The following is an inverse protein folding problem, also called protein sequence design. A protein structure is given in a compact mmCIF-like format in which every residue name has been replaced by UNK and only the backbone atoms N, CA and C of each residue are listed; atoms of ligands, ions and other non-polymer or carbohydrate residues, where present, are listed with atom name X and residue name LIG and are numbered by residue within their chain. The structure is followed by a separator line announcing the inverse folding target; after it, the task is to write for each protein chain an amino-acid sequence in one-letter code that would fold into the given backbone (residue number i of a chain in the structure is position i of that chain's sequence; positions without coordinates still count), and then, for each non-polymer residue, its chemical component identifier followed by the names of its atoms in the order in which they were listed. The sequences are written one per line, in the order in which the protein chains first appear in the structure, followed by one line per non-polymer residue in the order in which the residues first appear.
data_IF_382827770935
#
_entry.id   IF_382827770935
#
_cell.length_a   1.000
_cell.length_b   1.000
_cell.length_c   1.000
_cell.angle_alpha   90.00
_cell.angle_beta   90.00
_cell.angle_gamma   90.00
#
_symmetry.space_group_name_H-M   'P 1'
#
loop_
_entity.id
_entity.type
_entity.pdbx_description
1 polymer ?
#
# COMPACT_ATOMS: atom_id res chain seq x y z
N UNK A 1 1.40 -51.78 -11.21
CA UNK A 1 0.68 -50.97 -11.09
C UNK A 1 0.71 -50.11 -9.33
N UNK A 2 1.60 -49.18 -9.09
CA UNK A 2 1.99 -48.34 -8.07
C UNK A 2 2.15 -47.22 -8.06
N UNK A 3 0.62 -46.57 -8.08
CA UNK A 3 0.65 -45.07 -8.13
C UNK A 3 1.38 -44.16 -7.03
N UNK A 4 2.58 -43.78 -6.63
CA UNK A 4 3.17 -43.07 -6.12
C UNK A 4 2.98 -41.56 -6.08
N UNK A 5 2.17 -40.89 -5.69
CA UNK A 5 1.35 -39.75 -5.53
C UNK A 5 3.16 -38.95 -5.19
N UNK A 6 3.49 -38.17 -5.82
CA UNK A 6 4.94 -37.43 -5.82
C UNK A 6 3.80 -35.88 -5.37
N UNK A 7 3.22 -35.66 -3.83
CA UNK A 7 3.03 -34.55 -3.48
C UNK A 7 3.98 -34.04 -3.24
N UNK A 8 3.77 -32.47 -4.35
CA UNK A 8 4.71 -31.53 -4.16
C UNK A 8 5.56 -31.26 -2.55
N UNK A 9 6.95 -31.68 -2.80
CA UNK A 9 7.46 -31.13 -1.52
C UNK A 9 8.20 -29.35 -1.71
N UNK A 10 7.53 -28.90 -3.28
CA UNK A 10 7.79 -27.69 -3.39
C UNK A 10 6.92 -26.87 -3.55
N UNK A 11 5.98 -27.01 -2.59
CA UNK A 11 4.52 -25.77 -2.21
C UNK A 11 4.90 -25.04 -1.26
N UNK A 12 5.96 -25.71 -0.09
CA UNK A 12 6.30 -24.44 0.95
C UNK A 12 6.99 -23.33 0.39
N UNK A 13 7.51 -23.42 -0.83
CA UNK A 13 7.94 -21.82 -1.38
C UNK A 13 7.02 -21.12 -2.41
N UNK A 14 6.40 -21.33 -2.94
CA UNK A 14 5.11 -20.28 -3.30
C UNK A 14 4.70 -19.44 -2.28
N UNK A 15 4.47 -19.92 -0.92
CA UNK A 15 3.63 -19.51 0.26
C UNK A 15 3.92 -18.49 0.93
N UNK A 16 5.33 -17.66 0.53
CA UNK A 16 6.00 -16.19 0.67
C UNK A 16 4.86 -15.42 0.25
N UNK A 17 4.03 -14.61 1.04
CA UNK A 17 3.14 -13.87 0.99
C UNK A 17 3.85 -12.94 0.36
N UNK A 18 4.08 -12.91 -1.12
CA UNK A 18 4.49 -11.84 -1.40
C UNK A 18 3.61 -9.99 -1.01
N UNK A 19 3.68 -9.52 0.04
CA UNK A 19 3.46 -8.63 0.76
C UNK A 19 4.62 -7.92 -0.15
N UNK A 20 4.17 -6.80 -0.65
CA UNK A 20 4.83 -5.65 -1.64
C UNK A 20 5.32 -5.01 -0.26
N UNK A 21 7.03 -4.77 -0.20
CA UNK A 21 7.45 -4.29 0.66
C UNK A 21 7.23 -2.74 1.02
N UNK A 22 6.46 -2.02 -0.38
CA UNK A 22 5.88 -1.01 -0.59
C UNK A 22 4.79 -0.41 0.70
N UNK A 23 4.12 -1.37 1.33
CA UNK A 23 3.07 -1.18 1.83
C UNK A 23 3.56 -1.39 3.10
N UNK A 24 4.45 -1.51 3.70
CA UNK A 24 4.86 -1.12 4.64
C UNK A 24 5.65 -0.27 4.62
N UNK A 25 5.88 0.83 3.49
CA UNK A 25 6.55 2.21 3.49
C UNK A 25 5.87 3.10 4.08
N UNK A 26 6.53 4.28 4.89
CA UNK A 26 6.03 5.63 5.19
C UNK A 26 5.53 6.71 3.80
N UNK A 27 4.28 6.94 3.78
CA UNK A 27 3.80 7.76 2.77
C UNK A 27 4.64 9.13 2.56
N UNK A 28 5.13 9.44 3.59
CA UNK A 28 5.89 10.81 2.83
C UNK A 28 6.80 10.37 2.82
N UNK A 29 7.18 9.19 2.91
CA UNK A 29 8.68 8.68 2.10
C UNK A 29 8.72 8.14 0.52
N UNK A 30 7.49 7.75 0.36
CA UNK A 30 7.15 7.42 -0.40
C UNK A 30 6.65 8.41 -1.66
N UNK A 31 6.02 9.56 -1.33
CA UNK A 31 5.45 10.67 -1.82
C UNK A 31 6.91 11.82 -1.81
N UNK A 32 8.07 10.95 -0.88
CA UNK A 32 9.51 12.05 -1.27
C UNK A 32 9.81 12.32 -2.43
N UNK A 33 9.43 11.62 -3.44
CA UNK A 33 10.48 12.16 -4.74
C UNK A 33 8.95 12.82 -5.74
N UNK A 34 8.11 12.95 -5.15
CA UNK A 34 7.00 14.13 -5.91
C UNK A 34 6.49 15.00 -5.19
N UNK A 35 7.46 16.45 -5.24
CA UNK A 35 6.72 17.21 -4.69
C UNK A 35 5.50 17.88 -4.26
N UNK A 36 4.56 17.61 -5.58
CA UNK A 36 3.02 18.06 -5.16
C UNK A 36 2.25 16.65 -5.01
N UNK A 37 2.78 15.97 -4.48
CA UNK A 37 2.13 14.99 -3.49
C UNK A 37 2.62 15.23 -1.64
N UNK A 38 3.69 16.27 -1.31
CA UNK A 38 3.74 15.69 -0.26
C UNK A 38 2.67 16.96 0.52
N UNK A 39 2.13 17.27 0.07
CA UNK A 39 1.36 17.91 1.02
C UNK A 39 -0.12 17.05 1.28
N UNK A 40 -0.28 15.96 0.24
CA UNK A 40 -1.09 14.87 0.34
C UNK A 40 -0.46 14.41 1.59
N UNK A 41 1.00 13.82 1.47
CA UNK A 41 1.20 13.24 2.36
C UNK A 41 1.17 13.35 3.81
N UNK A 42 1.54 14.58 4.21
CA UNK A 42 0.94 15.02 5.66
C UNK A 42 -0.37 15.06 6.19
N UNK A 43 -1.49 15.46 4.86
CA UNK A 43 -2.85 15.23 5.27
C UNK A 43 -2.96 14.03 5.78
N UNK A 44 -2.83 13.05 4.35
CA UNK A 44 -2.87 11.65 5.39
C UNK A 44 -2.35 11.23 6.85
N UNK A 45 -0.93 11.82 6.87
CA UNK A 45 -0.35 11.13 8.49
C UNK A 45 -0.90 11.52 9.10
N UNK A 46 -1.41 13.20 9.24
CA UNK A 46 -2.28 13.35 10.07
C UNK A 46 -3.42 12.95 10.64
N UNK A 47 -3.95 12.14 9.82
CA UNK A 47 -5.20 11.53 9.98
C UNK A 47 -4.92 10.42 10.32
N UNK A 48 -3.77 9.56 10.34
CA UNK A 48 -3.20 8.78 10.80
C UNK A 48 -3.02 7.69 9.79
N UNK A 49 -3.06 8.06 8.40
CA UNK A 49 -2.69 7.10 7.67
C UNK A 49 -1.40 7.14 6.91
N UNK A 50 -0.32 6.91 8.32
CA UNK A 50 0.94 6.89 8.03
C UNK A 50 1.95 5.87 7.13
N UNK A 51 1.27 5.00 6.60
CA UNK A 51 1.74 4.15 5.51
C UNK A 51 1.02 3.77 4.40
N UNK A 52 1.74 3.43 3.31
CA UNK A 52 0.98 3.21 2.20
C UNK A 52 0.38 2.24 2.19
N UNK A 53 0.17 0.95 3.35
CA UNK A 53 -0.66 0.28 3.38
C UNK A 53 -1.90 0.82 4.01
N UNK A 54 -2.00 1.68 4.66
CA UNK A 54 -3.56 2.87 5.01
C UNK A 54 -4.18 3.30 4.08
N UNK A 55 -3.43 3.83 2.72
CA UNK A 55 -4.01 4.61 1.92
C UNK A 55 -4.02 3.55 0.82
N UNK A 56 -3.58 2.42 0.48
CA UNK A 56 -3.99 2.01 -0.44
C UNK A 56 -5.67 0.83 -0.19
N UNK A 57 -5.75 1.53 0.96
CA UNK A 57 -7.33 0.78 1.38
C UNK A 57 -8.37 1.46 1.45
N UNK A 58 -8.17 3.01 1.65
CA UNK A 58 -8.81 4.26 0.98
C UNK A 58 -9.51 3.98 -0.36
N UNK A 59 -10.47 4.82 -0.07
CA UNK A 59 -11.31 4.93 -1.87
C UNK A 59 -10.90 6.04 -2.29
N UNK A 60 -10.86 5.97 -3.54
CA UNK A 60 -10.33 6.77 -4.66
C UNK A 60 -10.97 8.70 -4.16
N UNK A 61 -12.22 8.27 -3.71
CA UNK A 61 -13.55 9.72 -3.42
C UNK A 61 -12.56 10.02 -1.59
N UNK A 62 -12.13 9.26 -1.15
CA UNK A 62 -11.44 9.41 0.45
C UNK A 62 -10.09 9.95 -0.43
N UNK A 63 -9.04 10.07 -0.98
CA UNK A 63 -7.76 10.09 -1.03
C UNK A 63 -8.38 11.89 -2.14
N UNK A 64 -9.50 11.90 -2.69
CA UNK A 64 -10.10 13.22 -2.72
C UNK A 64 -10.53 14.25 -1.86
N UNK A 65 -10.80 13.75 -0.45
CA UNK A 65 -11.16 14.32 0.58
C UNK A 65 -10.44 15.08 1.02
N UNK A 66 -9.14 13.98 1.39
CA UNK A 66 -7.45 14.64 2.06
C UNK A 66 -6.90 15.76 1.30
N UNK A 67 -7.44 15.81 -0.65
CA UNK A 67 -6.45 16.05 -1.62
C UNK A 67 -7.16 17.55 -1.33
N UNK A 68 -8.21 18.06 -0.20
CA UNK A 68 -8.76 18.98 -0.64
C UNK A 68 -9.77 19.35 -1.43
N UNK A 69 -10.78 18.14 -2.03
CA UNK A 69 -11.38 17.75 -3.55
C UNK A 69 -10.45 18.00 -4.68
N UNK A 70 -9.07 17.86 -4.58
CA UNK A 70 -8.27 17.83 -5.82
C UNK A 70 -8.63 16.51 -6.52
N UNK A 71 -9.15 16.00 -7.64
CA UNK A 71 -9.22 14.62 -7.88
C UNK A 71 -7.81 14.65 -8.75
N UNK A 72 -7.01 15.77 -9.20
CA UNK A 72 -6.07 15.25 -9.91
C UNK A 72 -4.93 15.00 -8.68
N UNK A 73 -4.82 15.39 -8.13
CA UNK A 73 -3.71 14.99 -7.00
C UNK A 73 -4.18 13.97 -6.48
N UNK A 74 -5.44 13.45 -6.05
CA UNK A 74 -5.65 11.87 -5.41
C UNK A 74 -5.58 11.34 -6.85
N UNK A 75 -5.77 11.50 -8.13
CA UNK A 75 -4.85 10.46 -9.22
C UNK A 75 -3.89 10.34 -9.43
N UNK A 76 -2.97 11.35 -9.14
CA UNK A 76 -1.40 11.27 -9.55
C UNK A 76 -0.99 10.35 -8.28
N UNK A 77 -1.60 10.20 -6.75
CA UNK A 77 -1.53 9.33 -5.63
C UNK A 77 -1.51 8.15 -6.10
N UNK A 78 -2.79 7.37 -7.08
CA UNK A 78 -3.14 6.71 -7.42
C UNK A 78 -2.34 5.98 -8.63
N UNK A 79 -2.03 6.87 -9.42
CA UNK A 79 -0.60 6.50 -10.49
C UNK A 79 0.63 5.87 -9.91
N UNK A 80 0.97 6.78 -8.99
CA UNK A 80 2.21 6.10 -8.34
C UNK A 80 1.96 4.73 -7.53
N UNK A 81 1.16 4.53 -6.73
CA UNK A 81 0.69 3.34 -6.48
C UNK A 81 0.61 2.18 -7.12
N UNK A 82 0.16 2.75 -8.39
CA UNK A 82 -0.12 1.67 -9.66
C UNK A 82 1.19 1.75 -9.94
N UNK A 83 2.05 2.87 -10.19
CA UNK A 83 3.11 2.19 -10.45
C UNK A 83 4.39 0.57 -9.74
N UNK A 84 3.92 1.11 -8.70
CA UNK A 84 3.96 0.04 -7.51
C UNK A 84 3.31 -1.25 -7.20
N UNK A 85 2.58 -1.28 -7.96
CA UNK A 85 2.30 -2.66 -8.56
C UNK A 85 0.59 -2.81 -7.46
N UNK A 86 -0.03 -1.45 -6.99
CA UNK A 86 -0.90 -0.99 -5.57
C UNK A 86 -2.03 -0.22 -6.38
N UNK A 87 -3.22 -0.47 -5.87
CA UNK A 87 -4.31 0.41 -6.30
C UNK A 87 -4.88 0.71 -4.96
N UNK A 88 -6.08 1.94 -5.24
CA UNK A 88 -6.99 2.13 -3.99
C UNK A 88 -8.03 1.13 -3.68
N UNK A 89 -8.45 0.84 -2.89
CA UNK A 89 -10.02 0.22 -2.22
C UNK A 89 -9.37 -0.97 -1.86
N UNK A 90 -7.65 -1.43 -1.95
CA UNK A 90 -7.47 -2.87 -1.97
C UNK A 90 -8.03 -3.12 -0.25
N UNK A 91 -8.05 -4.79 -0.47
CA UNK A 91 -7.70 -5.24 1.08
C UNK A 91 -6.91 -6.36 1.03
N UNK A 92 -5.98 -5.46 2.29
CA UNK A 92 -4.45 -6.35 2.48
C UNK A 92 -5.62 -7.20 3.90
N UNK A 93 -5.47 -8.42 3.01
CA UNK A 93 -5.74 -9.67 4.54
C UNK A 93 -4.16 -9.97 5.58
N UNK A 94 -4.16 -10.13 6.59
CA UNK A 94 -3.31 -9.73 7.39
C UNK A 94 -2.43 -9.24 7.28
N UNK A 95 -2.11 -8.30 6.84
CA UNK A 95 -1.38 -6.77 6.66
C UNK A 95 -1.75 -6.15 8.77
N UNK A 96 -0.80 -5.70 8.96
CA UNK A 96 -0.98 -5.43 10.34
C UNK A 96 0.34 -3.73 10.32
N UNK A 97 0.08 -2.91 10.71
CA UNK A 97 0.91 -1.69 10.36
C UNK A 97 2.24 -1.97 10.89
N UNK A 98 3.03 -1.66 10.40
CA UNK A 98 4.14 -1.55 11.01
C UNK A 98 4.90 -0.59 12.29
N UNK A 99 5.02 -1.45 13.52
CA UNK A 99 5.01 -0.55 14.99
C UNK A 99 5.84 0.85 14.67
N UNK A 100 5.23 1.98 14.72
CA UNK A 100 5.46 3.30 14.75
C UNK A 100 6.72 2.87 15.96
N UNK A 101 8.12 2.89 15.76
CA UNK A 101 9.13 3.37 16.91
C UNK A 101 8.89 4.83 17.23
N UNK A 102 8.07 4.66 18.10
CA UNK A 102 8.15 5.65 19.58
C UNK A 102 9.27 5.87 20.04
N UNK A 103 10.04 6.58 19.76
CA UNK A 103 11.41 6.97 20.60
C UNK A 103 11.91 8.16 21.03
#
# INVERSE_FOLDING_TARGET
MAVYELYSDADWIWNQRQTNPVVDQDIISFCGRSPHLIELAFSLADHGHTHVGHVVRLSQFTLADFANGDKNLAGQLRLNLQRAGLDTGMQLKGWVEPATDDD
#
